data_IF_197516532072
#
_entry.id   IF_197516532072
#
_cell.length_a   1.000
_cell.length_b   1.000
_cell.length_c   1.000
_cell.angle_alpha   90.00
_cell.angle_beta   90.00
_cell.angle_gamma   90.00
#
_symmetry.space_group_name_H-M   'P 1'
#
loop_
_entity.id
_entity.type
_entity.pdbx_description
1 polymer ?
#
# COMPACT_ATOMS: atom_id res chain seq x y z
N UNK A 1 7.69 -9.80 -3.79
CA UNK A 1 7.38 -8.71 -3.20
C UNK A 1 6.68 -9.61 -1.56
N UNK A 2 7.93 -9.14 -0.58
CA UNK A 2 6.97 -9.43 0.61
C UNK A 2 5.82 -8.21 1.24
N UNK A 3 4.92 -8.70 2.07
CA UNK A 3 3.96 -7.43 2.53
C UNK A 3 4.49 -7.26 4.23
N UNK A 4 4.09 -6.16 4.26
CA UNK A 4 4.06 -5.49 5.48
C UNK A 4 3.32 -5.12 6.10
N UNK A 5 2.59 -5.46 7.45
CA UNK A 5 1.41 -5.27 7.70
C UNK A 5 1.38 -4.68 8.89
N UNK A 6 0.96 -3.45 9.44
CA UNK A 6 0.12 -2.79 10.64
C UNK A 6 -0.91 -3.13 11.02
N UNK A 7 -1.08 -3.47 12.10
CA UNK A 7 -2.71 -3.87 11.98
C UNK A 7 -3.64 -3.07 12.76
N UNK A 8 -5.15 -2.60 12.11
CA UNK A 8 -5.64 -1.52 12.13
C UNK A 8 -5.10 -0.31 11.92
N UNK A 9 -4.25 -0.52 10.59
CA UNK A 9 -3.47 0.80 10.05
C UNK A 9 -4.13 0.22 8.40
N UNK A 10 -2.75 -0.28 7.95
CA UNK A 10 -2.19 -0.73 6.56
C UNK A 10 -1.81 -1.69 6.14
N UNK A 11 -1.82 -2.25 4.87
CA UNK A 11 -0.43 -3.67 4.80
C UNK A 11 -0.30 -2.57 3.37
N UNK A 12 1.19 -2.78 3.26
CA UNK A 12 1.98 -2.02 2.23
C UNK A 12 3.07 -3.05 1.86
N UNK A 13 2.97 -3.17 0.57
CA UNK A 13 4.05 -3.94 -0.53
C UNK A 13 4.87 -3.36 -1.78
N UNK A 14 5.50 -3.67 -2.55
CA UNK A 14 5.45 -3.32 -3.70
C UNK A 14 7.05 -2.85 -3.86
N UNK A 15 7.74 -3.37 -2.37
CA UNK A 15 9.09 -3.10 -2.31
C UNK A 15 10.21 -4.27 -2.79
N UNK A 16 11.23 -4.68 -3.92
CA UNK A 16 11.79 -5.28 -4.40
C UNK A 16 12.63 -6.13 -3.21
N UNK A 17 13.24 -4.76 -2.62
CA UNK A 17 13.92 -5.12 -1.09
C UNK A 17 13.35 -5.98 -0.29
N UNK A 18 12.16 -5.48 -0.03
CA UNK A 18 11.00 -6.48 1.18
C UNK A 18 11.50 -5.06 2.30
N UNK A 19 11.99 -4.17 2.13
CA UNK A 19 11.87 -4.06 3.71
C UNK A 19 11.63 -2.45 3.72
N UNK A 20 10.91 -2.24 3.03
CA UNK A 20 10.46 -0.58 2.27
C UNK A 20 11.13 0.81 2.04
N UNK A 21 12.81 0.12 1.25
CA UNK A 21 13.45 1.10 0.96
C UNK A 21 13.82 1.30 -0.78
N UNK A 22 13.52 0.11 -0.93
CA UNK A 22 13.17 -0.29 -2.81
C UNK A 22 11.94 0.29 -3.03
N UNK A 23 12.49 0.12 -4.98
CA UNK A 23 11.42 1.00 -5.71
C UNK A 23 11.96 0.44 -6.83
N UNK A 24 11.54 1.19 -8.21
CA UNK A 24 12.00 1.14 -9.85
C UNK A 24 12.90 1.99 -9.95
N UNK A 25 13.16 2.71 -9.27
CA UNK A 25 13.93 4.33 -9.91
C UNK A 25 13.37 5.19 -10.58
N UNK A 26 12.28 4.92 -10.45
CA UNK A 26 11.39 5.65 -11.17
C UNK A 26 10.14 6.69 -10.25
N UNK A 27 9.90 7.76 -10.03
CA UNK A 27 9.17 8.95 -9.01
C UNK A 27 8.09 8.84 -9.92
N UNK A 28 7.17 8.90 -9.39
CA UNK A 28 5.52 9.42 -9.98
C UNK A 28 5.20 10.40 -9.14
N UNK A 29 4.53 11.51 -9.97
CA UNK A 29 4.26 13.15 -9.65
C UNK A 29 2.77 12.50 -8.99
N UNK A 30 2.35 13.48 -7.84
CA UNK A 30 1.36 13.04 -6.73
C UNK A 30 0.21 13.86 -7.81
N UNK A 31 -1.05 12.96 -7.65
CA UNK A 31 -2.22 13.27 -7.73
C UNK A 31 -3.09 13.18 -6.97
N UNK A 32 -3.13 13.73 -5.79
CA UNK A 32 -4.18 13.96 -4.74
C UNK A 32 -5.31 14.24 -5.01
N UNK A 33 -6.35 13.79 -4.11
CA UNK A 33 -7.83 14.29 -4.30
C UNK A 33 -8.40 14.63 -3.04
N UNK A 34 -9.88 14.42 -3.17
CA UNK A 34 -10.70 14.29 -2.34
C UNK A 34 -11.18 13.07 -1.60
N UNK A 35 -10.83 12.16 -2.39
CA UNK A 35 -11.66 10.62 -1.76
C UNK A 35 -10.50 10.11 -0.62
N UNK A 36 -12.16 10.18 0.19
CA UNK A 36 -11.60 9.52 1.69
C UNK A 36 -10.84 8.11 1.81
N UNK A 37 -9.22 7.95 2.34
CA UNK A 37 -9.36 6.77 2.95
C UNK A 37 -10.05 6.07 3.85
N UNK A 38 -10.84 4.90 3.05
CA UNK A 38 -11.93 3.99 3.86
C UNK A 38 -10.87 2.71 4.25
N UNK A 39 -11.31 1.60 4.76
CA UNK A 39 -10.86 0.67 4.82
C UNK A 39 -11.16 -0.39 3.29
N UNK A 40 -10.16 -0.95 3.06
CA UNK A 40 -9.67 -1.14 1.24
C UNK A 40 -9.57 -0.32 0.31
N UNK A 41 -9.34 0.59 0.57
CA UNK A 41 -8.62 1.95 -0.40
C UNK A 41 -7.28 1.55 -0.02
N UNK A 42 -6.83 1.42 -1.77
CA UNK A 42 -5.78 1.55 -2.07
C UNK A 42 -5.06 3.04 -2.61
N UNK A 43 -3.66 3.15 -1.73
CA UNK A 43 -2.75 4.44 -1.93
C UNK A 43 -1.15 3.94 -2.21
N UNK A 44 -0.65 5.39 -3.33
CA UNK A 44 0.65 4.91 -2.90
C UNK A 44 1.09 5.64 -2.32
N UNK A 45 2.56 4.68 -1.33
CA UNK A 45 3.52 4.96 -0.59
C UNK A 45 4.80 6.05 -0.70
N UNK A 46 4.82 7.04 -0.48
CA UNK A 46 5.73 7.69 -1.40
C UNK A 46 6.83 8.54 0.42
N UNK A 47 8.10 8.62 0.73
CA UNK A 47 8.19 9.68 0.88
C UNK A 47 8.06 11.18 1.38
N UNK A 48 8.62 12.12 2.59
CA UNK A 48 8.14 13.22 2.85
C UNK A 48 8.27 14.19 1.28
N UNK A 49 8.42 14.00 0.31
CA UNK A 49 8.22 14.84 -1.04
C UNK A 49 7.36 13.94 -1.14
N UNK A 50 6.14 14.96 -1.97
CA UNK A 50 4.74 14.49 -2.39
C UNK A 50 4.83 13.71 -3.43
N UNK A 51 5.67 13.99 -4.44
CA UNK A 51 6.35 13.88 -5.35
C UNK A 51 7.80 12.52 -5.86
N UNK A 52 7.50 11.86 -4.51
CA UNK A 52 8.52 10.49 -4.36
C UNK A 52 7.61 9.03 -4.55
N UNK A 53 6.38 9.35 -4.67
CA UNK A 53 6.26 7.66 -5.19
C UNK A 53 6.76 6.86 -6.67
N UNK A 54 6.90 5.49 -6.05
CA UNK A 54 7.14 4.57 -6.87
C UNK A 54 6.55 3.73 -7.33
N UNK A 55 7.35 2.19 -6.61
CA UNK A 55 6.20 1.12 -6.49
C UNK A 55 5.44 0.54 -5.35
N UNK A 56 5.94 1.13 -4.20
CA UNK A 56 5.28 0.38 -3.40
C UNK A 56 3.97 1.37 -2.92
N UNK A 57 3.35 0.36 -2.92
CA UNK A 57 1.55 1.00 -2.22
C UNK A 57 1.00 -0.10 -1.20
N UNK A 58 0.01 0.66 -0.34
CA UNK A 58 -0.67 -0.01 0.49
C UNK A 58 -2.04 0.17 0.30
N UNK A 59 -2.94 -1.10 1.09
CA UNK A 59 -3.98 -1.35 1.44
C UNK A 59 -4.70 -0.83 2.54
N UNK A 60 -5.57 0.15 2.95
CA UNK A 60 -5.78 0.58 4.18
C UNK A 60 -7.01 -0.36 4.83
N UNK A 61 -6.82 -0.72 6.01
CA UNK A 61 -7.54 -1.19 7.10
C UNK A 61 -8.91 0.25 7.54
N UNK A 62 -8.74 0.36 8.68
CA UNK A 62 -9.93 1.46 8.95
C UNK A 62 -9.57 2.43 9.26
N UNK A 63 -8.11 3.13 10.03
CA UNK A 63 -7.36 3.61 10.49
C UNK A 63 -6.45 4.29 9.79
N UNK A 64 -6.82 4.81 7.99
CA UNK A 64 -6.62 5.65 7.41
C UNK A 64 -6.85 7.11 6.97
N UNK A 65 -8.36 6.97 8.14
CA UNK A 65 -8.55 8.59 7.38
C UNK A 65 -7.37 10.07 7.44
N UNK A 66 -6.69 9.93 8.03
CA UNK A 66 -5.94 11.12 8.03
C UNK A 66 -5.10 11.12 6.76
N UNK A 67 -5.06 9.91 5.69
CA UNK A 67 -3.93 10.36 4.68
C UNK A 67 -5.01 10.73 3.69
N UNK A 68 -6.20 11.21 3.81
CA UNK A 68 -6.99 11.72 2.67
C UNK A 68 -6.53 12.55 2.02
N UNK A 69 -6.44 13.12 0.68
CA UNK A 69 -6.16 14.45 0.17
C UNK A 69 -4.19 14.41 0.25
N UNK A 70 -3.80 13.50 0.85
CA UNK A 70 -2.44 13.65 1.45
C UNK A 70 -1.38 12.30 0.32
N UNK A 71 -2.07 11.50 0.06
CA UNK A 71 -1.47 10.43 -0.59
C UNK A 71 -2.15 10.26 -1.86
N UNK A 72 -1.92 10.05 -2.69
CA UNK A 72 -2.09 9.53 -4.54
C UNK A 72 -3.67 7.94 -4.04
N UNK A 73 -4.85 7.89 -4.25
CA UNK A 73 -5.10 7.27 -4.27
C UNK A 73 -5.58 6.37 -5.74
N UNK A 74 -5.57 5.36 -6.00
CA UNK A 74 -5.66 4.56 -7.33
C UNK A 74 -6.62 3.39 -7.16
N UNK A 75 -6.94 3.00 -6.02
CA UNK A 75 -8.62 1.76 -6.37
C UNK A 75 -8.76 1.89 -4.84
N UNK A 76 -9.84 0.44 -5.12
CA UNK A 76 -10.47 0.18 -3.57
C UNK A 76 -10.56 -1.31 -4.09
N UNK A 77 -10.67 -2.26 -3.12
CA UNK A 77 -10.82 -3.36 -3.25
C UNK A 77 -12.19 -3.80 -3.50
N UNK A 78 -12.27 -4.57 -3.74
CA UNK A 78 -13.60 -4.79 -4.46
C UNK A 78 -13.97 -6.30 -3.69
N UNK A 79 -13.24 -7.44 -3.66
CA UNK A 79 -13.39 -8.63 -2.52
C UNK A 79 -11.85 -8.99 -2.15
N UNK A 80 -12.65 -10.14 -1.03
CA UNK A 80 -10.93 -10.71 -1.00
C UNK A 80 -10.28 -9.75 0.58
N UNK A 81 -10.93 -9.13 1.34
CA UNK A 81 -10.57 -8.34 2.20
C UNK A 81 -9.71 -8.79 3.33
N UNK A 82 -10.72 -10.03 3.49
CA UNK A 82 -10.43 -10.80 4.81
C UNK A 82 -9.29 -11.48 4.36
N UNK A 83 -8.26 -11.32 3.47
CA UNK A 83 -7.69 -12.35 2.69
C UNK A 83 -6.05 -11.31 3.12
N UNK A 84 -6.68 -10.37 3.18
CA UNK A 84 -5.51 -8.96 3.51
C UNK A 84 -5.74 -8.68 5.01
N UNK A 85 -6.89 -8.49 5.77
CA UNK A 85 -6.92 -8.81 6.51
C UNK A 85 -6.28 -10.10 8.03
N UNK A 86 -5.91 -10.64 6.90
CA UNK A 86 -5.22 -12.03 7.39
C UNK A 86 -3.78 -12.44 7.53
N UNK A 87 -3.37 -11.04 6.76
CA UNK A 87 -1.90 -11.30 6.87
C UNK A 87 -0.59 -11.59 7.99
N UNK A 88 0.17 -11.71 7.70
CA UNK A 88 1.31 -11.70 8.93
C UNK A 88 1.42 -10.34 9.23
N UNK A 89 1.73 -10.12 10.09
CA UNK A 89 2.32 -9.11 10.95
C UNK A 89 3.62 -8.35 11.39
N UNK A 90 3.58 -7.24 11.23
CA UNK A 90 5.18 -6.17 11.08
C UNK A 90 5.80 -5.72 10.10
N UNK A 91 6.79 -5.08 10.22
CA UNK A 91 7.44 -4.41 9.20
C UNK A 91 8.68 -4.23 8.78
N UNK A 92 9.14 -5.45 8.36
CA UNK A 92 8.84 -6.57 8.13
C UNK A 92 8.33 -7.54 8.84
N UNK A 93 7.41 -8.04 8.61
CA UNK A 93 7.34 -9.39 9.64
C UNK A 93 8.34 -10.57 9.88
N UNK A 94 8.30 -11.35 11.00
CA UNK A 94 9.66 -12.52 10.82
C UNK A 94 9.47 -13.57 9.52
N UNK A 95 7.97 -13.62 9.19
CA UNK A 95 7.91 -14.73 8.25
C UNK A 95 6.66 -13.93 7.25
N UNK A 96 7.06 -13.15 6.22
CA UNK A 96 6.12 -12.19 5.82
C UNK A 96 5.20 -12.67 4.76
N UNK A 97 4.44 -12.62 4.25
CA UNK A 97 3.25 -12.77 3.12
C UNK A 97 3.81 -12.76 1.71
N UNK A 98 3.51 -13.18 0.65
CA UNK A 98 4.28 -12.48 -0.40
C UNK A 98 3.09 -12.47 -1.28
N UNK A 99 3.59 -11.40 -2.38
CA UNK A 99 2.51 -11.76 -3.71
C UNK A 99 3.49 -12.43 -4.81
N UNK A 100 2.38 -13.62 -5.06
CA UNK A 100 3.15 -14.54 -6.23
C UNK A 100 2.75 -14.15 -7.38
N UNK A 101 1.55 -13.42 -7.47
CA UNK A 101 1.31 -12.83 -9.20
C UNK A 101 0.50 -11.96 -8.85
N UNK A 102 0.78 -10.59 -10.01
CA UNK A 102 -0.55 -9.48 -9.80
C UNK A 102 -0.47 -9.95 -11.63
N UNK A 103 -2.16 -9.08 -11.81
CA UNK A 103 -2.07 -9.00 -13.43
C UNK A 103 -3.58 -7.94 -13.56
N UNK A 104 -3.29 -7.26 -14.48
CA UNK A 104 -4.72 -6.39 -14.60
C UNK A 104 -5.63 -7.28 -15.73
N UNK A 105 -6.59 -7.28 -15.14
CA UNK A 105 -8.27 -8.37 -15.53
C UNK A 105 -8.90 -7.09 -16.27
N UNK A 106 -9.52 -7.18 -17.90
CA UNK A 106 -10.19 -6.39 -18.34
C UNK A 106 -11.44 -6.68 -18.58
#
# INVERSE_FOLDING_TARGET
MCIRDSPGFMAQTGDPKGNGTGGSGTNLKAEFSDYKYINGTVGMARTMDPNSADSQFFICFDGCGHLTGQYTVWGQVETGMEVVEALNVGEPPADPDKILSAKIIN
#
